data_IF_206831120930
#
_entry.id   IF_206831120930
#
_cell.length_a   1.000
_cell.length_b   1.000
_cell.length_c   1.000
_cell.angle_alpha   90.00
_cell.angle_beta   90.00
_cell.angle_gamma   90.00
#
_symmetry.space_group_name_H-M   'P 1'
#
loop_
_entity.id
_entity.type
_entity.pdbx_description
1 polymer ?
#
# COMPACT_ATOMS: atom_id res chain seq x y z
N UNK A 1 51.15 12.01 -56.03
CA UNK A 1 51.10 13.28 -55.42
C UNK A 1 50.12 13.89 -55.47
N UNK A 2 48.80 14.33 -55.11
CA UNK A 2 48.31 14.06 -53.60
C UNK A 2 46.97 13.59 -53.63
N UNK A 3 46.02 13.16 -52.89
CA UNK A 3 46.57 12.58 -51.18
C UNK A 3 45.17 11.90 -51.01
N UNK A 4 45.36 10.53 -50.50
CA UNK A 4 43.87 10.00 -49.49
C UNK A 4 43.72 10.49 -48.74
N UNK A 5 42.56 10.80 -48.08
CA UNK A 5 42.61 10.74 -46.52
C UNK A 5 41.52 9.43 -46.00
N UNK A 6 41.85 8.88 -45.26
CA UNK A 6 41.62 7.79 -44.09
C UNK A 6 40.14 8.92 -43.18
N UNK A 7 38.97 8.48 -43.39
CA UNK A 7 38.18 8.80 -42.82
C UNK A 7 38.37 7.89 -41.53
N UNK A 8 38.79 8.10 -40.82
CA UNK A 8 39.09 7.62 -39.30
C UNK A 8 37.46 7.48 -38.57
N UNK A 9 36.67 6.80 -38.62
CA UNK A 9 35.79 6.64 -37.44
C UNK A 9 36.38 6.56 -35.97
N UNK A 10 35.94 8.09 -35.56
CA UNK A 10 35.73 8.06 -34.21
C UNK A 10 34.79 7.51 -33.99
N UNK A 11 34.88 6.28 -32.93
CA UNK A 11 33.79 5.67 -32.29
C UNK A 11 33.88 6.01 -30.97
N UNK A 12 32.89 6.62 -31.01
CA UNK A 12 32.70 7.50 -29.44
C UNK A 12 32.02 6.29 -28.65
N UNK A 13 33.08 5.80 -27.30
CA UNK A 13 32.93 5.27 -26.79
C UNK A 13 31.49 4.90 -25.90
N UNK A 14 30.76 3.94 -26.51
CA UNK A 14 29.74 3.66 -25.77
C UNK A 14 29.56 3.82 -24.49
N UNK A 15 28.84 4.79 -23.21
CA UNK A 15 28.84 4.30 -21.83
C UNK A 15 29.00 2.97 -21.27
N UNK A 16 30.17 2.55 -20.91
CA UNK A 16 29.86 1.19 -20.18
C UNK A 16 28.69 0.44 -19.61
N UNK A 17 28.03 -0.18 -20.48
CA UNK A 17 26.64 -0.89 -19.25
C UNK A 17 27.67 -1.38 -18.60
N UNK A 18 27.40 -0.80 -17.25
CA UNK A 18 27.54 -1.90 -15.90
C UNK A 18 27.30 -3.26 -16.39
N UNK A 19 28.23 -4.05 -15.84
CA UNK A 19 28.09 -5.58 -16.32
C UNK A 19 26.82 -5.84 -15.12
N UNK A 20 25.62 -5.47 -15.55
CA UNK A 20 25.01 -7.02 -14.70
C UNK A 20 25.25 -7.66 -14.44
N UNK A 21 25.61 -8.23 -12.93
CA UNK A 21 25.44 -9.48 -12.25
C UNK A 21 24.43 -10.23 -12.26
N UNK A 22 24.30 -11.58 -13.19
CA UNK A 22 23.01 -12.16 -13.01
C UNK A 22 23.52 -13.12 -12.04
N UNK A 23 24.38 -13.25 -11.01
CA UNK A 23 24.26 -13.82 -9.86
C UNK A 23 23.40 -13.28 -9.09
N UNK A 24 21.98 -13.66 -8.78
CA UNK A 24 20.99 -13.58 -7.99
C UNK A 24 19.62 -13.07 -8.71
N UNK A 25 19.70 -13.23 -10.01
CA UNK A 25 18.33 -12.79 -10.96
C UNK A 25 17.43 -14.84 -10.47
N UNK A 26 16.53 -14.34 -10.14
CA UNK A 26 15.44 -15.51 -9.40
C UNK A 26 15.58 -15.15 -7.76
N UNK A 27 16.09 -14.83 -6.80
CA UNK A 27 16.51 -14.76 -5.58
C UNK A 27 15.22 -13.80 -5.29
N UNK A 28 14.45 -14.39 -4.29
CA UNK A 28 12.76 -13.68 -3.67
C UNK A 28 13.56 -12.78 -2.57
N UNK A 29 13.34 -11.29 -2.85
CA UNK A 29 13.82 -10.47 -2.07
C UNK A 29 12.15 -10.69 -1.22
N UNK A 30 12.31 -10.62 0.30
CA UNK A 30 11.15 -10.58 1.18
C UNK A 30 10.93 -8.72 1.24
N UNK A 31 9.95 -8.72 0.74
CA UNK A 31 9.03 -6.98 0.79
C UNK A 31 9.27 -6.25 1.93
N UNK A 32 10.39 -5.19 2.11
CA UNK A 32 10.81 -5.10 3.31
C UNK A 32 12.00 -5.01 3.84
N UNK A 33 12.60 -5.74 3.49
CA UNK A 33 14.06 -6.48 3.98
C UNK A 33 14.90 -5.56 2.91
N UNK A 34 16.09 -5.13 3.38
CA UNK A 34 17.33 -4.66 2.75
C UNK A 34 17.99 -6.05 1.79
N UNK A 35 18.12 -5.70 0.50
CA UNK A 35 18.30 -6.79 -0.61
C UNK A 35 19.84 -6.92 -0.60
N UNK A 36 20.65 -6.36 0.20
CA UNK A 36 21.56 -6.65 -0.30
C UNK A 36 22.60 -6.27 -1.72
N UNK A 37 21.16 -6.07 -2.81
CA UNK A 37 22.09 -5.81 -4.09
C UNK A 37 21.91 -4.35 -4.38
N UNK A 38 23.24 -3.72 -4.74
CA UNK A 38 23.62 -2.22 -4.67
C UNK A 38 22.96 -1.82 -5.71
N UNK A 39 22.40 -2.47 -6.64
CA UNK A 39 21.60 -2.33 -7.91
C UNK A 39 20.34 -1.68 -7.57
N UNK A 40 19.39 -2.30 -6.52
CA UNK A 40 18.47 -2.11 -5.89
C UNK A 40 18.53 -1.23 -4.34
N UNK A 41 19.48 -0.03 -4.76
CA UNK A 41 19.46 0.76 -3.49
C UNK A 41 18.45 1.66 -3.49
N UNK A 42 17.98 1.89 -2.66
CA UNK A 42 17.10 2.24 -1.34
C UNK A 42 16.16 3.15 -2.92
N UNK A 43 14.37 2.65 -2.52
CA UNK A 43 13.51 3.76 -2.85
C UNK A 43 13.22 4.17 -1.80
N UNK A 44 13.01 5.58 -0.95
CA UNK A 44 12.40 6.03 0.30
C UNK A 44 11.06 6.08 0.37
N UNK A 45 10.56 4.79 -0.25
CA UNK A 45 9.10 4.63 0.07
C UNK A 45 9.00 3.32 0.57
N UNK A 46 8.21 3.50 1.52
CA UNK A 46 7.27 2.12 2.34
C UNK A 46 7.44 1.02 1.31
N UNK A 47 8.15 -0.17 1.77
CA UNK A 47 7.40 -1.08 1.08
C UNK A 47 6.10 -1.68 1.43
N UNK A 48 5.50 -2.68 0.50
CA UNK A 48 4.02 -3.36 1.04
C UNK A 48 4.33 -4.10 2.19
N UNK A 49 4.80 -5.08 1.89
CA UNK A 49 5.46 -5.77 3.13
C UNK A 49 5.86 -4.94 4.75
N UNK A 50 6.24 -3.37 4.15
CA UNK A 50 6.43 -2.78 5.62
C UNK A 50 4.65 -2.24 5.92
N UNK A 51 3.93 -2.11 5.10
CA UNK A 51 3.00 -1.61 5.36
C UNK A 51 1.77 -2.45 6.16
N UNK A 52 1.80 -3.75 5.38
CA UNK A 52 1.57 -5.28 5.66
C UNK A 52 1.77 -5.39 7.40
N UNK A 53 3.08 -5.68 7.67
CA UNK A 53 3.62 -5.46 9.14
C UNK A 53 3.09 -4.68 9.92
N UNK A 54 3.06 -3.44 9.57
CA UNK A 54 2.20 -2.53 10.45
C UNK A 54 0.82 -2.47 11.10
N UNK A 55 0.36 -2.83 9.69
CA UNK A 55 -0.96 -3.17 9.72
C UNK A 55 -1.48 -4.26 10.46
N UNK A 56 -1.00 -5.76 10.91
CA UNK A 56 -0.97 -6.71 11.30
C UNK A 56 -0.17 -6.33 12.99
N UNK A 57 0.28 -5.55 12.94
CA UNK A 57 0.46 -5.65 14.13
C UNK A 57 -0.08 -4.36 15.21
N UNK A 58 -0.78 -3.53 14.05
CA UNK A 58 -1.57 -2.42 14.88
C UNK A 58 -3.25 -3.30 14.61
N UNK A 59 -3.57 -3.96 14.31
CA UNK A 59 -4.65 -4.82 14.33
C UNK A 59 -4.61 -5.63 15.61
N UNK A 60 -3.28 -6.42 15.88
CA UNK A 60 -2.67 -7.32 17.44
C UNK A 60 -2.95 -6.14 18.46
N UNK A 61 -2.66 -4.66 18.63
CA UNK A 61 -2.83 -3.87 19.44
C UNK A 61 -4.62 -3.35 19.57
N UNK A 62 -5.04 -3.61 18.48
CA UNK A 62 -6.06 -3.54 18.66
C UNK A 62 -7.44 -4.50 18.85
N UNK A 63 -6.97 -5.97 19.05
CA UNK A 63 -7.75 -6.75 19.35
C UNK A 63 -8.81 -6.81 20.60
N UNK A 64 -8.36 -5.45 21.62
CA UNK A 64 -8.41 -4.84 22.53
C UNK A 64 -10.08 -4.60 22.42
N UNK A 65 -10.80 -4.93 22.59
CA UNK A 65 -12.41 -3.52 22.69
C UNK A 65 -12.36 -2.55 23.23
N UNK A 66 -11.64 -1.91 24.11
CA UNK A 66 -10.92 -0.87 24.86
C UNK A 66 -10.51 0.27 24.32
N UNK A 67 -9.83 -0.24 22.86
CA UNK A 67 -8.87 0.34 22.02
C UNK A 67 -9.53 0.88 20.79
N UNK A 68 -10.88 0.11 20.48
CA UNK A 68 -11.67 0.66 19.53
C UNK A 68 -11.95 2.28 19.49
N UNK A 69 -12.03 2.57 17.76
CA UNK A 69 -12.52 3.54 17.62
C UNK A 69 -14.14 4.19 18.16
N UNK A 70 -13.93 5.27 18.76
CA UNK A 70 -15.52 5.11 19.83
C UNK A 70 -16.24 6.17 18.29
N UNK A 71 -16.00 6.86 18.00
CA UNK A 71 -16.93 7.32 16.34
C UNK A 71 -17.10 6.64 15.65
N UNK A 72 -18.04 5.87 15.47
CA UNK A 72 -18.47 4.98 14.48
C UNK A 72 -18.81 5.75 13.33
N UNK A 73 -18.37 4.86 12.18
CA UNK A 73 -18.43 5.48 11.18
C UNK A 73 -17.36 6.32 9.91
N UNK A 74 -16.44 6.68 11.09
CA UNK A 74 -15.42 7.91 10.54
C UNK A 74 -14.15 7.35 11.29
N UNK A 75 -13.11 7.45 10.02
CA UNK A 75 -11.51 7.40 9.71
C UNK A 75 -10.70 8.13 11.36
N UNK A 76 -10.34 7.35 12.10
CA UNK A 76 -9.83 8.39 12.90
C UNK A 76 -8.15 7.58 13.44
N UNK A 77 -7.61 8.49 13.86
CA UNK A 77 -6.12 8.27 14.27
C UNK A 77 -6.37 7.01 14.94
N UNK A 78 -5.06 5.84 14.88
CA UNK A 78 -5.43 4.95 15.73
C UNK A 78 -4.84 4.87 16.98
N UNK A 79 -5.39 4.75 18.11
CA UNK A 79 -4.20 4.48 19.52
C UNK A 79 -2.77 4.28 19.67
N UNK A 80 -2.18 5.33 20.21
CA UNK A 80 -0.85 5.03 20.83
C UNK A 80 -0.12 3.75 20.32
N UNK A 81 -1.05 3.31 20.84
CA UNK A 81 -0.59 1.25 21.06
C UNK A 81 -0.36 0.81 19.51
N UNK A 82 -1.41 1.26 18.96
CA UNK A 82 -1.04 0.57 17.12
C UNK A 82 -0.51 1.42 16.49
N UNK A 83 -0.30 2.68 16.86
CA UNK A 83 0.52 2.98 15.62
C UNK A 83 2.36 3.20 16.13
N UNK A 84 2.45 2.38 17.27
CA UNK A 84 4.19 2.45 17.26
C UNK A 84 4.82 1.59 16.41
N UNK A 85 3.68 0.46 15.90
CA UNK A 85 3.76 -0.76 14.76
C UNK A 85 4.13 0.34 13.90
N UNK A 86 3.87 0.92 13.76
CA UNK A 86 4.24 1.79 11.93
C UNK A 86 5.18 2.99 12.52
N UNK A 87 6.54 2.35 11.56
CA UNK A 87 7.70 3.77 11.60
C UNK A 87 7.63 4.60 10.68
N UNK A 88 8.17 5.64 11.02
CA UNK A 88 8.93 6.90 10.05
C UNK A 88 7.54 7.23 9.22
N UNK A 89 7.55 7.25 7.67
CA UNK A 89 6.23 8.42 7.54
C UNK A 89 4.85 7.48 7.22
N UNK A 90 4.77 6.36 7.84
CA UNK A 90 3.38 5.70 7.94
C UNK A 90 2.41 6.29 9.07
N UNK A 91 0.87 6.02 8.41
CA UNK A 91 0.30 6.56 9.04
C UNK A 91 -0.66 5.58 9.35
N UNK A 92 -1.56 5.46 10.68
CA UNK A 92 -2.08 4.03 11.11
C UNK A 92 -3.43 5.16 11.19
N UNK A 93 -4.75 4.55 10.41
CA UNK A 93 -5.85 5.15 10.83
C UNK A 93 -7.20 4.07 11.29
N UNK A 94 -8.10 3.88 11.94
CA UNK A 94 -9.52 3.14 12.15
C UNK A 94 -10.55 3.39 11.99
N UNK A 95 -11.46 2.90 11.66
CA UNK A 95 -12.64 2.90 11.73
C UNK A 95 -13.62 1.51 12.59
N UNK A 96 -14.36 1.85 12.86
CA UNK A 96 -15.16 0.81 13.55
C UNK A 96 -16.81 1.37 12.90
N UNK A 97 -17.30 0.06 12.19
CA UNK A 97 -19.13 -0.05 11.12
C UNK A 97 -19.68 -0.89 12.11
N UNK A 98 -20.52 0.18 12.22
CA UNK A 98 -22.06 -0.68 12.51
C UNK A 98 -22.42 -1.66 11.33
N UNK A 99 -23.38 -2.43 12.12
CA UNK A 99 -23.64 -3.37 11.11
C UNK A 99 -24.74 -2.56 9.97
N UNK A 100 -24.46 -3.17 8.44
CA UNK A 100 -25.06 -2.42 7.64
C UNK A 100 -24.71 -1.18 7.44
N UNK A 101 -23.60 -0.64 7.71
CA UNK A 101 -23.45 0.64 8.02
C UNK A 101 -22.10 0.74 6.31
N UNK A 102 -22.14 1.98 5.94
CA UNK A 102 -20.83 1.90 4.73
C UNK A 102 -20.87 3.38 4.66
N UNK A 103 -19.09 2.93 4.82
CA UNK A 103 -17.95 4.36 4.80
C UNK A 103 -17.18 5.00 3.70
N UNK A 104 -17.03 5.70 3.33
CA UNK A 104 -16.41 6.06 2.36
C UNK A 104 -15.07 5.11 2.93
N UNK A 105 -14.24 5.14 1.65
CA UNK A 105 -12.95 4.60 1.71
C UNK A 105 -11.94 6.08 2.22
N UNK A 106 -10.66 5.89 2.74
CA UNK A 106 -10.24 7.35 3.22
C UNK A 106 -9.93 7.86 1.84
N UNK A 107 -10.15 9.31 1.71
CA UNK A 107 -9.68 9.72 0.88
C UNK A 107 -8.46 10.00 0.20
N UNK A 108 -8.26 9.16 -1.22
CA UNK A 108 -6.91 9.16 -1.97
C UNK A 108 -5.93 11.13 -2.01
N UNK A 109 -5.38 11.60 -1.30
CA UNK A 109 -4.89 12.92 -1.59
C UNK A 109 -4.16 12.67 -2.85
N UNK A 110 -4.97 13.77 -3.73
CA UNK A 110 -4.23 13.98 -4.52
C UNK A 110 -2.74 14.57 -5.08
N UNK A 111 -2.36 15.11 -3.95
CA UNK A 111 -0.60 14.70 -3.89
C UNK A 111 0.44 14.11 -3.62
N UNK A 112 0.02 12.93 -3.58
CA UNK A 112 0.59 11.99 -3.39
C UNK A 112 0.08 10.31 -4.46
N UNK A 113 1.30 10.73 -5.99
CA UNK A 113 1.03 9.82 -6.95
C UNK A 113 1.33 8.69 -6.96
N UNK A 114 1.59 8.26 -5.99
CA UNK A 114 2.55 6.80 -5.50
C UNK A 114 1.71 6.28 -3.94
N UNK A 115 0.72 6.82 -3.29
CA UNK A 115 -0.12 6.18 -2.14
C UNK A 115 -0.30 5.07 -1.92
N UNK A 116 0.48 4.18 -1.48
CA UNK A 116 0.20 2.55 -1.51
C UNK A 116 -0.42 2.99 0.25
N UNK A 117 -1.80 2.19 0.03
CA UNK A 117 -2.60 1.91 0.89
C UNK A 117 -2.62 0.33 1.49
N UNK A 118 -3.08 -0.03 2.39
CA UNK A 118 -3.16 -1.44 2.81
C UNK A 118 -4.70 -1.38 3.78
N UNK A 119 -5.40 -1.97 3.99
CA UNK A 119 -6.76 -2.37 4.89
C UNK A 119 -6.99 -3.97 5.66
N UNK A 120 -6.73 -4.08 6.90
CA UNK A 120 -6.76 -5.38 7.78
C UNK A 120 -7.91 -5.11 8.39
N UNK A 121 -8.65 -6.71 8.26
CA UNK A 121 -9.56 -6.67 9.58
C UNK A 121 -9.36 -6.80 10.58
N UNK A 122 -10.09 -6.23 11.90
CA UNK A 122 -9.64 -6.98 13.22
C UNK A 122 -10.78 -7.49 13.53
N UNK A 123 -11.68 -7.23 13.60
CA UNK A 123 -13.02 -7.64 14.05
C UNK A 123 -14.09 -7.89 13.33
N UNK A 124 -15.20 -8.51 13.23
CA UNK A 124 -16.16 -8.69 12.14
C UNK A 124 -16.58 -8.76 11.48
N UNK A 125 -17.50 -8.49 10.23
CA UNK A 125 -17.27 -9.04 9.09
C UNK A 125 -17.38 -7.52 7.80
N UNK A 126 -15.98 -7.40 6.81
CA UNK A 126 -16.62 -6.17 6.51
C UNK A 126 -15.66 -6.36 4.80
N UNK A 127 -16.36 -5.72 3.77
CA UNK A 127 -16.41 -5.68 2.17
C UNK A 127 -15.91 -4.48 2.01
N UNK A 128 -14.63 -4.78 0.67
CA UNK A 128 -14.52 -3.15 0.07
C UNK A 128 -15.09 -3.14 -1.44
N UNK A 129 -16.02 -2.06 -1.65
CA UNK A 129 -16.68 -2.18 -2.50
C UNK A 129 -15.48 -1.18 -3.27
N UNK A 130 -15.69 -1.23 -5.02
CA UNK A 130 -14.79 -0.21 -5.63
C UNK A 130 -15.92 0.64 -6.86
N UNK A 131 -15.73 1.10 -6.49
CA UNK A 131 -16.94 1.73 -7.98
C UNK A 131 -16.22 2.56 -8.87
N UNK A 132 -16.67 3.04 -10.34
CA UNK A 132 -15.67 3.85 -11.06
C UNK A 132 -16.05 5.51 -10.85
N UNK A 133 -15.74 6.52 -11.62
CA UNK A 133 -16.31 7.90 -11.66
C UNK A 133 -17.73 7.72 -11.71
N UNK A 134 -18.37 7.20 -12.33
CA UNK A 134 -19.34 6.58 -13.03
C UNK A 134 -20.32 6.41 -11.89
N UNK A 135 -19.70 6.15 -10.70
CA UNK A 135 -20.76 5.10 -8.95
C UNK A 135 -21.01 3.86 -9.80
N UNK A 136 -20.86 3.57 -10.90
CA UNK A 136 -21.08 2.20 -10.99
C UNK A 136 -19.83 1.50 -9.99
N UNK A 137 -20.45 -0.20 -9.42
CA UNK A 137 -19.69 -1.03 -9.20
C UNK A 137 -18.77 -2.15 -9.84
N UNK A 138 -17.66 -1.95 -9.28
CA UNK A 138 -16.65 -2.55 -10.10
C UNK A 138 -16.15 -3.73 -9.56
N UNK A 139 -15.92 -3.88 -8.22
CA UNK A 139 -16.07 -4.78 -7.46
C UNK A 139 -16.55 -4.87 -5.85
N UNK A 140 -16.57 -5.80 -5.54
CA UNK A 140 -16.88 -5.87 -3.90
C UNK A 140 -15.95 -7.23 -4.09
N UNK A 141 -15.35 -7.26 -2.56
CA UNK A 141 -13.94 -8.20 -2.00
C UNK A 141 -14.33 -7.83 -0.74
N UNK A 142 -14.45 -9.52 -0.04
CA UNK A 142 -14.85 -9.31 1.46
C UNK A 142 -12.92 -9.28 2.12
N UNK A 143 -12.99 -8.68 2.88
CA UNK A 143 -11.75 -8.26 3.81
C UNK A 143 -11.53 -9.53 5.02
N UNK A 144 -10.92 -10.95 4.10
CA UNK A 144 -10.63 -11.93 5.13
C UNK A 144 -10.11 -11.51 6.61
N UNK A 145 -10.87 -12.42 7.61
CA UNK A 145 -10.10 -12.29 8.92
C UNK A 145 -8.22 -12.65 8.43
N UNK A 146 -7.59 -11.93 8.89
CA UNK A 146 -5.61 -12.53 9.20
C UNK A 146 -5.20 -11.84 7.80
N UNK A 147 -5.89 -11.64 6.85
CA UNK A 147 -5.43 -11.08 5.71
C UNK A 147 -5.36 -9.40 5.37
N UNK A 148 -4.58 -9.13 5.05
CA UNK A 148 -4.19 -8.08 4.83
C UNK A 148 -4.36 -7.57 3.13
N UNK A 149 -5.52 -6.73 2.99
CA UNK A 149 -6.07 -6.65 1.49
C UNK A 149 -5.43 -5.12 1.33
N UNK A 150 -3.92 -5.04 -0.15
CA UNK A 150 -3.83 -4.08 -0.56
C UNK A 150 -4.41 -3.26 -1.18
N UNK A 151 -4.63 -2.20 -1.37
CA UNK A 151 -6.00 -1.22 -1.89
C UNK A 151 -4.66 -0.04 -2.70
N UNK A 152 -4.72 -0.59 -4.09
CA UNK A 152 -3.71 -0.01 -5.03
C UNK A 152 -4.10 1.63 -4.93
N UNK A 153 -3.45 2.40 -5.34
CA UNK A 153 -3.05 4.37 -5.90
C UNK A 153 -2.99 3.45 -7.86
N UNK A 154 -4.56 3.20 -8.24
CA UNK A 154 -4.11 3.35 -9.39
C UNK A 154 -3.84 4.18 -10.16
N UNK A 155 -2.77 3.88 -11.34
CA UNK A 155 -2.33 4.68 -12.32
C UNK A 155 -3.05 5.91 -12.35
N UNK A 156 -2.35 6.92 -12.79
CA UNK A 156 -3.10 8.72 -13.02
C UNK A 156 -4.43 8.44 -13.74
N UNK A 157 -4.96 7.36 -14.25
CA UNK A 157 -5.92 7.74 -15.03
C UNK A 157 -7.40 7.12 -14.53
N UNK A 158 -7.63 6.92 -13.46
CA UNK A 158 -8.75 6.73 -13.31
C UNK A 158 -9.10 6.33 -11.51
N UNK A 159 -9.94 7.52 -11.34
CA UNK A 159 -10.36 7.75 -9.67
C UNK A 159 -11.38 6.97 -9.38
N UNK A 160 -11.40 6.06 -8.85
CA UNK A 160 -12.18 5.10 -9.02
C UNK A 160 -12.82 5.26 -6.95
N UNK A 161 -13.90 4.89 -6.58
CA UNK A 161 -14.36 5.41 -5.26
C UNK A 161 -13.82 3.75 -4.79
N UNK A 162 -13.52 3.97 -3.49
CA UNK A 162 -13.79 2.68 -2.53
C UNK A 162 -15.10 3.12 -1.31
N UNK A 163 -15.42 2.36 -0.95
CA UNK A 163 -16.62 2.38 0.54
C UNK A 163 -15.81 0.99 0.98
N UNK A 164 -16.32 1.00 2.31
CA UNK A 164 -16.30 0.26 3.45
C UNK A 164 -17.30 -0.26 3.56
N UNK A 165 -17.66 -1.36 3.43
CA UNK A 165 -19.38 -2.19 4.03
C UNK A 165 -19.52 -2.67 5.02
N UNK A 166 -19.54 -2.73 6.27
CA UNK A 166 -20.09 -4.18 6.93
C UNK A 166 -21.43 -4.84 6.70
N UNK A 167 -21.46 -6.08 6.44
CA UNK A 167 -21.97 -6.77 6.04
C UNK A 167 -22.21 -8.12 7.25
N UNK A 168 -21.90 -7.64 8.50
CA UNK A 168 -22.09 -8.18 9.27
C UNK A 168 -23.50 -8.00 10.23
N UNK A 169 -23.57 -8.56 11.34
CA UNK A 169 -24.52 -8.35 12.86
C UNK A 169 -23.91 -7.98 13.69
N UNK A 170 -22.09 -7.87 14.36
CA UNK A 170 -21.37 -7.23 15.00
C UNK A 170 -20.68 -5.93 14.54
N UNK A 171 -20.08 -5.22 14.73
CA UNK A 171 -19.11 -3.99 14.90
C UNK A 171 -18.08 -4.87 13.98
N UNK A 172 -17.87 -4.17 12.66
CA UNK A 172 -16.58 -4.37 12.40
C UNK A 172 -15.43 -3.35 12.13
N UNK A 173 -14.43 -3.59 12.82
CA UNK A 173 -13.11 -2.80 13.35
C UNK A 173 -12.26 -3.30 12.02
N UNK A 174 -11.54 -1.75 11.74
CA UNK A 174 -10.75 -2.06 10.56
C UNK A 174 -9.32 -1.38 10.72
N UNK A 175 -7.99 -1.58 10.05
CA UNK A 175 -7.07 -0.70 10.32
C UNK A 175 -6.78 -0.58 8.76
N UNK A 176 -6.51 0.52 8.74
CA UNK A 176 -6.02 1.54 7.59
C UNK A 176 -4.10 2.01 7.54
N UNK A 177 -3.46 1.77 6.80
CA UNK A 177 -2.06 2.20 6.79
C UNK A 177 -1.70 2.80 5.46
N UNK A 178 -1.01 3.91 5.86
CA UNK A 178 -0.52 4.49 4.11
C UNK A 178 0.52 4.88 5.06
N UNK A 179 1.45 4.88 2.95
CA UNK A 179 2.83 6.10 3.17
C UNK A 179 2.25 7.49 2.72
#
# INVERSE_FOLDING_TARGET
MPQQVLATTEHTPRPRTASVSLDGIGDVVDAGRTSGYAHLVERRLPTVGQLVTAARGAAAALGRPTLWPTRRGHWQPAPRSARRHAGGRLRVTTVALEPNSFVPGPAQRSDRPHGMEVLHLVSGRAHLITSGPDGQMRSAAELAPGRTRVVGGADGSVRGHHHLVNTGDEVAVLVRVSA
#
